data_IF_202421478203
#
_entry.id   IF_202421478203
#
_cell.length_a   1.000
_cell.length_b   1.000
_cell.length_c   1.000
_cell.angle_alpha   90.00
_cell.angle_beta   90.00
_cell.angle_gamma   90.00
#
_symmetry.space_group_name_H-M   'P 1'
#
loop_
_entity.id
_entity.type
_entity.pdbx_description
1 polymer ?
#
# COMPACT_ATOMS: atom_id res chain seq x y z
N UNK A 1 -8.11 19.24 -5.38
CA UNK A 1 -9.19 19.28 -6.55
C UNK A 1 -9.17 20.63 -7.39
N UNK A 2 -9.38 21.86 -6.69
CA UNK A 2 -9.35 22.63 -8.32
C UNK A 2 -7.89 22.63 -8.92
N UNK A 3 -7.28 22.74 -8.67
CA UNK A 3 -5.96 22.17 -9.34
C UNK A 3 -5.84 21.31 -10.75
N UNK A 4 -6.20 20.34 -9.55
CA UNK A 4 -6.96 18.90 -10.92
C UNK A 4 -7.54 19.41 -11.50
N UNK A 5 -8.62 20.24 -11.65
CA UNK A 5 -9.68 20.34 -12.49
C UNK A 5 -9.25 21.11 -13.57
N UNK A 6 -8.47 22.37 -13.31
CA UNK A 6 -7.90 23.31 -13.94
C UNK A 6 -7.05 22.56 -15.18
N UNK A 7 -6.05 21.56 -14.55
CA UNK A 7 -5.46 20.75 -15.58
C UNK A 7 -6.16 19.95 -16.84
N UNK A 8 -7.20 19.64 -16.18
CA UNK A 8 -8.24 18.67 -16.88
C UNK A 8 -8.99 19.49 -18.03
N UNK A 9 -9.32 20.70 -17.64
CA UNK A 9 -9.85 21.74 -18.57
C UNK A 9 -8.82 22.19 -19.46
N UNK A 10 -7.37 22.34 -19.12
CA UNK A 10 -6.64 22.70 -20.17
C UNK A 10 -6.26 21.06 -21.09
N UNK A 11 -6.73 20.16 -20.70
CA UNK A 11 -6.87 19.11 -21.81
C UNK A 11 -5.91 17.66 -21.30
N UNK A 12 -5.51 18.13 -19.59
CA UNK A 12 -4.44 17.01 -19.11
C UNK A 12 -5.13 15.84 -18.42
N UNK A 13 -4.93 14.62 -18.72
CA UNK A 13 -5.65 13.87 -17.89
C UNK A 13 -4.92 13.28 -16.17
N UNK A 14 -5.69 13.44 -15.41
CA UNK A 14 -5.15 14.02 -13.98
C UNK A 14 -5.58 12.50 -13.10
N UNK A 15 -4.73 12.19 -12.21
CA UNK A 15 -5.10 10.80 -11.85
C UNK A 15 -4.07 10.98 -10.42
N UNK A 16 -4.89 10.47 -9.45
CA UNK A 16 -4.43 10.99 -7.92
C UNK A 16 -5.45 10.08 -6.95
N UNK A 17 -5.09 9.83 -5.65
CA UNK A 17 -5.13 8.98 -4.52
C UNK A 17 -6.00 10.16 -3.32
N UNK A 18 -6.88 9.92 -2.78
CA UNK A 18 -7.55 10.74 -1.51
C UNK A 18 -7.88 9.75 -0.92
N UNK A 19 -7.53 10.95 0.32
CA UNK A 19 -8.33 10.00 1.68
C UNK A 19 -9.54 11.23 2.06
N UNK A 20 -10.61 10.24 2.57
CA UNK A 20 -11.94 11.25 3.01
C UNK A 20 -12.40 10.79 4.09
N UNK A 21 -12.23 11.02 5.54
CA UNK A 21 -12.68 10.82 6.73
C UNK A 21 -13.99 11.29 6.58
N UNK A 22 -14.90 9.78 6.48
CA UNK A 22 -16.54 10.18 6.73
C UNK A 22 -16.47 9.85 8.30
N UNK A 23 -17.19 11.09 9.22
CA UNK A 23 -17.82 10.41 10.34
C UNK A 23 -18.29 9.58 10.84
N UNK A 24 -18.89 8.60 9.94
CA UNK A 24 -19.58 7.21 9.96
C UNK A 24 -18.77 5.98 9.91
N UNK A 25 -18.24 5.63 8.78
CA UNK A 25 -17.56 5.07 8.03
C UNK A 25 -16.22 5.06 8.47
N UNK A 26 -15.26 5.55 9.06
CA UNK A 26 -13.52 5.96 9.29
C UNK A 26 -13.27 6.67 7.58
N UNK A 27 -11.68 6.59 8.09
CA UNK A 27 -10.85 6.64 6.64
C UNK A 27 -11.24 5.76 5.40
N UNK A 28 -11.25 6.62 4.66
CA UNK A 28 -11.54 5.55 3.13
C UNK A 28 -10.82 6.14 1.99
N UNK A 29 -10.21 5.14 1.26
CA UNK A 29 -9.10 6.44 0.44
C UNK A 29 -10.19 5.55 -1.02
N UNK A 30 -9.79 6.61 -1.91
CA UNK A 30 -10.11 6.98 -3.33
C UNK A 30 -9.36 7.29 -4.19
N UNK A 31 -9.35 6.28 -5.15
CA UNK A 31 -8.13 6.65 -6.68
C UNK A 31 -9.28 7.53 -7.84
N UNK A 32 -9.09 8.72 -7.93
CA UNK A 32 -9.70 9.43 -8.77
C UNK A 32 -9.14 9.65 -9.91
N UNK A 33 -9.74 9.24 -11.23
CA UNK A 33 -9.30 9.70 -12.96
C UNK A 33 -10.00 10.46 -13.42
N UNK A 34 -9.68 11.29 -13.75
CA UNK A 34 -10.58 12.73 -14.34
C UNK A 34 -10.12 12.83 -15.80
N UNK A 35 -11.01 12.92 -16.72
CA UNK A 35 -10.41 12.93 -18.13
C UNK A 35 -11.04 13.68 -18.90
N UNK A 36 -10.52 14.75 -19.73
CA UNK A 36 -10.80 15.66 -20.70
C UNK A 36 -11.88 14.82 -21.52
N UNK A 37 -13.44 15.14 -21.98
CA UNK A 37 -13.49 14.60 -23.11
C UNK A 37 -13.63 16.15 -24.40
N UNK A 38 -12.84 15.57 -25.31
CA UNK A 38 -12.75 16.43 -26.45
C UNK A 38 -14.32 16.32 -27.59
N UNK A 39 -14.16 17.24 -28.03
CA UNK A 39 -14.63 17.31 -29.75
C UNK A 39 -13.96 16.87 -30.88
N UNK A 40 -14.58 16.71 -32.22
CA UNK A 40 -12.97 16.52 -33.28
C UNK A 40 -12.49 17.45 -33.00
N UNK A 41 -13.06 18.67 -32.79
CA UNK A 41 -11.94 19.78 -33.28
C UNK A 41 -10.83 19.97 -31.85
N UNK A 42 -11.00 18.99 -31.06
CA UNK A 42 -9.81 19.31 -29.83
C UNK A 42 -10.32 19.90 -28.51
N UNK A 43 -11.56 20.65 -28.65
CA UNK A 43 -11.82 21.66 -27.55
C UNK A 43 -12.56 20.66 -26.54
N UNK A 44 -12.30 21.22 -25.47
CA UNK A 44 -12.81 20.02 -24.16
C UNK A 44 -13.95 20.62 -24.10
N UNK A 45 -14.91 19.69 -23.85
CA UNK A 45 -16.65 20.01 -23.55
C UNK A 45 -16.89 19.48 -21.88
N UNK A 46 -16.21 18.38 -21.72
CA UNK A 46 -16.82 18.03 -20.58
C UNK A 46 -15.42 17.32 -19.95
N UNK A 47 -15.56 16.42 -18.33
CA UNK A 47 -14.60 16.15 -17.65
C UNK A 47 -15.62 15.05 -17.32
N UNK A 48 -14.72 13.60 -17.80
CA UNK A 48 -15.43 12.94 -17.00
C UNK A 48 -14.46 11.95 -15.82
N UNK A 49 -15.29 11.57 -14.57
CA UNK A 49 -14.90 11.48 -13.27
C UNK A 49 -15.44 9.65 -12.98
N UNK A 50 -14.02 9.19 -12.68
CA UNK A 50 -14.29 7.33 -12.53
C UNK A 50 -13.85 8.00 -10.95
N UNK A 51 -14.20 7.17 -9.94
CA UNK A 51 -14.25 6.60 -8.82
C UNK A 51 -13.89 5.42 -8.14
N UNK A 52 -12.32 5.38 -7.97
CA UNK A 52 -12.37 3.62 -7.06
C UNK A 52 -12.20 3.62 -6.06
N UNK A 53 -13.04 3.44 -5.36
CA UNK A 53 -12.51 2.67 -3.73
C UNK A 53 -11.76 2.01 -3.53
N UNK A 54 -10.26 1.83 -2.89
CA UNK A 54 -9.23 1.15 -2.63
C UNK A 54 -8.68 1.20 -1.42
N UNK A 55 -10.24 1.29 -0.06
CA UNK A 55 -9.68 1.35 1.11
C UNK A 55 -9.09 -0.06 1.46
N UNK A 56 -9.96 -1.07 0.90
CA UNK A 56 -9.86 -2.59 1.30
C UNK A 56 -8.24 -3.14 1.55
N UNK A 57 -7.72 -2.83 0.15
CA UNK A 57 -6.72 -2.92 -0.41
C UNK A 57 -5.40 -2.60 0.32
N UNK A 58 -5.44 -0.91 0.71
CA UNK A 58 -4.70 -0.35 1.51
C UNK A 58 -4.36 -0.58 2.68
N UNK A 59 -5.46 -1.17 3.22
CA UNK A 59 -5.64 -1.37 4.91
C UNK A 59 -5.11 -2.72 4.51
N UNK A 60 -5.44 -3.86 4.06
CA UNK A 60 -4.34 -4.79 3.83
C UNK A 60 -3.47 -4.81 4.03
N UNK A 61 -2.51 -4.26 2.96
CA UNK A 61 -1.30 -3.79 2.89
C UNK A 61 -0.48 -3.25 4.18
N UNK A 62 -1.40 -2.11 4.77
CA UNK A 62 -0.66 -1.79 5.95
C UNK A 62 -1.04 -2.85 7.43
N UNK A 63 -1.46 -3.73 6.92
CA UNK A 63 -1.45 -4.56 8.20
C UNK A 63 -1.04 -5.52 8.15
N UNK A 64 -0.88 -5.97 6.94
CA UNK A 64 0.58 -7.18 6.68
C UNK A 64 2.07 -6.72 6.73
N UNK A 65 2.39 -5.45 6.28
CA UNK A 65 3.56 -4.66 6.27
C UNK A 65 3.66 -4.46 8.35
N UNK A 66 2.74 -4.13 9.26
CA UNK A 66 2.85 -4.26 10.64
C UNK A 66 2.81 -5.24 11.08
N UNK A 67 2.23 -6.41 10.56
CA UNK A 67 2.51 -7.33 11.22
C UNK A 67 3.55 -8.15 10.80
N UNK A 68 4.51 -8.17 9.41
CA UNK A 68 5.82 -8.34 8.93
C UNK A 68 6.65 -7.60 9.94
N UNK A 69 6.57 -6.06 10.44
CA UNK A 69 7.66 -5.51 11.08
C UNK A 69 7.62 -6.03 12.37
N UNK A 70 6.54 -6.36 13.17
CA UNK A 70 6.09 -6.85 14.22
C UNK A 70 6.91 -8.20 14.89
N UNK A 71 7.03 -8.85 13.71
CA UNK A 71 7.59 -10.43 13.59
C UNK A 71 9.09 -10.11 13.60
N UNK A 72 9.25 -9.20 13.10
CA UNK A 72 10.70 -8.86 12.40
C UNK A 72 11.12 -8.13 14.15
N UNK A 73 10.80 -7.08 14.29
CA UNK A 73 11.27 -7.18 15.68
C UNK A 73 11.75 -7.97 16.84
N UNK A 74 10.14 -8.61 16.96
CA UNK A 74 10.27 -9.42 18.08
C UNK A 74 11.28 -10.33 17.46
N UNK A 75 11.39 -10.89 16.53
CA UNK A 75 12.68 -12.09 16.18
C UNK A 75 14.06 -11.21 16.22
N UNK A 76 14.07 -10.06 15.96
CA UNK A 76 15.59 -9.54 16.31
C UNK A 76 15.42 -9.22 17.67
N UNK A 77 14.12 -8.77 19.02
CA UNK A 77 14.96 -8.82 20.41
C UNK A 77 14.66 -9.68 21.49
N UNK A 78 14.20 -10.54 20.79
CA UNK A 78 14.49 -12.00 21.31
C UNK A 78 15.45 -12.75 22.02
N UNK A 79 15.88 -12.77 23.25
CA UNK A 79 17.31 -13.19 23.68
C UNK A 79 17.25 -14.62 23.37
N UNK A 80 15.99 -15.68 23.62
CA UNK A 80 16.13 -17.26 23.00
C UNK A 80 16.09 -17.50 21.58
N UNK A 81 16.85 -18.29 21.08
CA UNK A 81 16.83 -18.76 19.72
C UNK A 81 15.78 -19.40 19.42
N UNK A 82 14.85 -18.73 18.53
CA UNK A 82 13.96 -18.60 17.73
C UNK A 82 14.72 -19.49 15.94
N UNK A 83 14.31 -20.53 15.46
CA UNK A 83 14.72 -20.50 14.21
C UNK A 83 13.35 -20.98 13.59
N UNK A 84 13.12 -20.47 12.00
CA UNK A 84 11.68 -20.93 11.45
C UNK A 84 12.46 -22.19 10.03
N UNK A 85 11.73 -23.43 10.49
CA UNK A 85 12.04 -24.43 9.01
C UNK A 85 11.14 -24.66 8.77
N UNK A 86 11.17 -25.30 7.26
CA UNK A 86 10.32 -25.87 6.39
C UNK A 86 9.93 -27.17 6.88
N UNK A 87 9.22 -28.20 6.36
CA UNK A 87 8.50 -29.34 6.67
C UNK A 87 9.72 -30.22 6.68
N UNK A 88 10.54 -29.61 5.81
CA UNK A 88 12.17 -31.30 5.71
C UNK A 88 13.10 -30.93 6.88
N UNK A 89 12.43 -29.48 7.88
CA UNK A 89 13.42 -29.20 8.72
C UNK A 89 14.91 -28.31 8.56
N UNK A 90 14.85 -27.74 7.06
CA UNK A 90 15.66 -26.88 6.63
C UNK A 90 15.15 -25.63 7.24
N UNK A 91 16.18 -24.82 7.65
CA UNK A 91 16.30 -23.40 7.80
C UNK A 91 16.26 -22.46 6.88
N UNK A 92 15.05 -21.56 6.98
CA UNK A 92 14.64 -20.28 5.81
C UNK A 92 14.91 -19.27 6.49
N UNK A 93 15.12 -19.00 7.84
CA UNK A 93 15.62 -17.76 8.86
C UNK A 93 15.97 -18.27 10.14
N UNK A 94 17.63 -17.71 10.62
CA UNK A 94 17.77 -17.87 11.63
C UNK A 94 18.53 -16.16 12.30
N UNK A 95 18.42 -15.91 13.45
CA UNK A 95 18.72 -14.92 14.44
C UNK A 95 20.36 -15.30 14.03
N UNK A 96 20.97 -14.10 14.51
CA UNK A 96 22.44 -13.97 14.28
C UNK A 96 23.35 -14.24 15.51
N UNK A 97 22.39 -14.39 16.54
CA UNK A 97 22.94 -15.10 17.61
C UNK A 97 22.61 -16.62 17.94
N UNK A 98 21.98 -17.11 16.95
CA UNK A 98 21.96 -18.76 16.72
C UNK A 98 23.03 -19.51 15.60
N UNK A 99 23.20 -18.39 15.13
CA UNK A 99 24.39 -19.21 13.61
C UNK A 99 25.75 -18.97 14.58
N UNK A 100 25.95 -18.71 15.62
CA UNK A 100 27.37 -18.14 16.39
C UNK A 100 27.20 -19.46 17.16
N UNK A 101 26.12 -19.90 17.87
CA UNK A 101 26.18 -21.18 18.82
C UNK A 101 25.73 -22.62 18.24
N UNK A 102 25.40 -23.01 16.98
CA UNK A 102 25.06 -23.96 16.35
C UNK A 102 26.25 -24.66 15.98
N UNK A 103 27.16 -24.26 15.69
CA UNK A 103 28.63 -25.02 14.76
C UNK A 103 29.33 -25.27 15.90
N UNK A 104 29.23 -25.40 17.24
CA UNK A 104 30.20 -26.13 18.75
C UNK A 104 29.59 -27.48 18.96
N UNK A 105 29.12 -28.70 18.12
CA UNK A 105 29.61 -29.51 18.89
C UNK A 105 29.29 -30.44 17.16
#
# INVERSE_FOLDING_TARGET
>A
MKRALEKVWRGESVRFETEIKSFEKGTRFFLLNLNPVRTHGGEVIAITLAILENTQEISAAVKANKSEQMLRTVFDVVTTGVCVTDATGFFYRSQRYLCSNIWLH
#
